data_IF_477212346186
#
_entry.id   IF_477212346186
#
_cell.length_a   1.000
_cell.length_b   1.000
_cell.length_c   1.000
_cell.angle_alpha   90.00
_cell.angle_beta   90.00
_cell.angle_gamma   90.00
#
_symmetry.space_group_name_H-M   'P 1'
#
loop_
_entity.id
_entity.type
_entity.pdbx_description
1 polymer ?
#
# COMPACT_ATOMS: atom_id res chain seq x y z
N UNK A 1 -12.57 9.42 4.85
CA UNK A 1 -12.01 10.51 6.19
C UNK A 1 -10.63 9.91 5.95
N UNK A 2 -9.62 10.55 5.43
CA UNK A 2 -8.65 10.57 5.90
C UNK A 2 -8.44 11.02 7.54
N UNK A 3 -8.02 10.21 8.37
CA UNK A 3 -8.62 10.42 10.14
C UNK A 3 -8.04 12.09 10.19
N UNK A 4 -8.70 12.75 10.52
CA UNK A 4 -8.39 14.11 11.13
C UNK A 4 -6.90 14.27 12.49
N UNK A 5 -6.64 12.82 12.76
CA UNK A 5 -5.54 13.00 13.12
C UNK A 5 -4.07 12.71 12.51
N UNK A 6 -4.33 13.03 10.95
CA UNK A 6 -2.99 12.82 10.20
C UNK A 6 -2.36 14.10 10.46
N UNK A 7 -2.58 15.27 11.42
CA UNK A 7 -2.03 16.57 11.29
C UNK A 7 -1.68 16.48 12.94
N UNK A 8 -1.80 15.99 14.02
CA UNK A 8 -1.14 15.66 14.87
C UNK A 8 0.13 14.79 14.83
N UNK A 9 1.28 15.39 15.25
CA UNK A 9 2.56 14.71 15.34
C UNK A 9 2.11 13.98 16.71
N UNK A 10 1.64 12.91 16.39
CA UNK A 10 1.83 12.10 18.17
C UNK A 10 3.23 11.62 18.20
N UNK A 11 4.22 12.16 19.05
CA UNK A 11 5.02 12.23 19.52
C UNK A 11 5.41 10.88 20.28
N UNK A 12 4.10 10.66 20.82
CA UNK A 12 4.49 9.12 21.90
C UNK A 12 3.39 8.49 21.71
N UNK A 13 3.39 8.14 20.34
CA UNK A 13 2.97 6.51 19.91
C UNK A 13 3.83 5.81 20.43
N UNK A 14 3.69 4.57 21.50
CA UNK A 14 4.77 4.07 21.78
C UNK A 14 5.35 2.71 21.04
N UNK A 15 5.25 3.22 19.51
CA UNK A 15 5.59 1.76 18.66
C UNK A 15 6.17 2.65 17.39
N UNK A 16 6.77 4.27 17.64
CA UNK A 16 7.62 4.92 16.71
C UNK A 16 6.84 5.44 15.47
N UNK A 17 5.74 5.00 15.21
CA UNK A 17 5.05 5.47 13.89
C UNK A 17 5.41 6.62 13.75
N UNK A 18 5.76 7.21 12.53
CA UNK A 18 5.46 8.44 12.15
C UNK A 18 3.91 8.68 10.93
N UNK A 19 2.91 9.59 11.48
CA UNK A 19 2.00 9.90 10.03
C UNK A 19 2.89 10.12 9.01
N UNK A 20 2.86 10.00 7.27
CA UNK A 20 3.07 10.20 6.58
C UNK A 20 1.89 11.04 5.56
N UNK A 21 2.67 12.10 4.61
CA UNK A 21 1.67 12.79 4.21
C UNK A 21 1.60 12.06 2.42
N UNK A 22 0.57 12.22 2.08
CA UNK A 22 0.31 11.11 0.81
C UNK A 22 -0.77 12.66 0.27
N UNK A 23 -0.10 12.69 -0.75
CA UNK A 23 -0.08 13.91 -1.69
C UNK A 23 -0.23 13.24 -3.13
N UNK A 24 -1.16 13.10 -3.55
CA UNK A 24 -2.12 12.79 -5.10
C UNK A 24 -1.46 14.47 -6.08
N UNK A 25 -1.24 13.96 -7.01
CA UNK A 25 -0.52 14.77 -8.02
C UNK A 25 -1.00 14.46 -9.15
N UNK A 26 -2.19 15.18 -9.69
CA UNK A 26 -2.81 14.76 -11.48
C UNK A 26 -2.26 15.89 -11.74
N UNK A 27 -1.90 14.97 -12.89
CA UNK A 27 -1.05 15.91 -14.42
C UNK A 27 -2.46 15.39 -15.39
N UNK A 28 -2.22 16.85 -16.49
CA UNK A 28 -2.91 16.53 -17.43
C UNK A 28 -2.34 15.82 -18.37
N UNK A 29 -0.96 15.44 -18.50
CA UNK A 29 -0.52 14.35 -19.58
C UNK A 29 -0.44 12.90 -19.21
N UNK A 30 -0.62 11.80 -19.94
CA UNK A 30 -0.35 11.05 -18.76
C UNK A 30 0.97 10.22 -19.30
N UNK A 31 2.15 11.09 -20.14
CA UNK A 31 3.47 10.73 -19.86
C UNK A 31 4.00 11.20 -18.60
N UNK A 32 3.23 12.21 -17.84
CA UNK A 32 3.95 12.88 -16.50
C UNK A 32 3.71 12.25 -15.59
N UNK A 33 2.74 10.82 -15.65
CA UNK A 33 2.28 9.62 -14.70
C UNK A 33 4.07 8.89 -14.27
N UNK A 34 4.87 9.08 -15.41
CA UNK A 34 6.00 8.20 -14.97
C UNK A 34 6.64 8.88 -14.21
N UNK A 35 6.58 7.60 -12.90
CA UNK A 35 7.53 8.13 -11.80
C UNK A 35 8.77 8.20 -11.37
N UNK A 36 9.84 7.24 -12.21
CA UNK A 36 10.87 7.13 -12.15
C UNK A 36 11.50 8.24 -13.04
N UNK A 37 10.64 8.86 -14.16
CA UNK A 37 11.50 9.72 -14.84
C UNK A 37 11.51 10.92 -14.56
N UNK A 38 10.17 11.27 -13.70
CA UNK A 38 9.78 12.68 -13.63
C UNK A 38 9.40 13.10 -11.92
N UNK A 39 9.54 12.11 -10.72
CA UNK A 39 9.05 12.43 -9.63
C UNK A 39 9.94 11.92 -8.73
N UNK A 40 11.08 10.75 -9.34
CA UNK A 40 11.72 10.17 -8.04
C UNK A 40 12.98 10.62 -7.72
N UNK A 41 13.47 12.04 -8.42
CA UNK A 41 14.03 13.32 -7.84
C UNK A 41 13.69 13.76 -6.70
N UNK A 42 12.58 14.35 -7.05
CA UNK A 42 11.33 14.96 -5.70
C UNK A 42 11.36 14.37 -4.91
N UNK A 43 10.74 12.72 -4.75
CA UNK A 43 10.32 12.34 -4.15
C UNK A 43 11.81 11.92 -2.96
N UNK A 44 12.86 11.79 -3.20
CA UNK A 44 14.00 11.00 -2.82
C UNK A 44 14.35 12.43 -1.93
N UNK A 45 14.68 13.97 -2.68
CA UNK A 45 14.29 14.86 -1.71
C UNK A 45 13.59 14.94 -0.75
N UNK A 46 12.58 14.67 -0.40
CA UNK A 46 11.82 14.81 0.60
C UNK A 46 12.14 13.86 1.72
N UNK A 47 12.98 12.33 0.99
CA UNK A 47 13.42 11.79 1.88
C UNK A 47 14.51 12.55 2.86
N UNK A 48 15.33 12.78 2.22
CA UNK A 48 16.49 13.15 2.55
C UNK A 48 17.16 14.88 2.97
N UNK A 49 16.20 15.95 3.17
CA UNK A 49 16.60 16.95 3.63
C UNK A 49 15.40 16.89 5.18
N UNK A 50 16.80 17.61 6.09
CA UNK A 50 16.50 17.45 7.48
C UNK A 50 15.63 17.89 7.94
N UNK A 51 15.28 18.92 6.82
CA UNK A 51 13.81 19.96 7.40
C UNK A 51 12.83 19.55 7.35
N UNK A 52 12.60 18.27 6.71
CA UNK A 52 11.21 17.80 6.81
C UNK A 52 11.06 16.38 7.58
N UNK A 53 10.91 16.57 8.87
CA UNK A 53 10.55 15.61 9.70
C UNK A 53 9.25 14.75 9.26
N UNK A 54 8.27 14.77 8.58
CA UNK A 54 7.45 13.97 8.32
C UNK A 54 8.02 13.60 6.71
N UNK A 55 8.11 12.21 6.28
CA UNK A 55 7.44 11.41 5.45
C UNK A 55 6.37 11.79 4.08
N UNK A 56 7.01 12.10 3.14
CA UNK A 56 6.02 12.50 1.77
C UNK A 56 5.61 11.37 0.84
N UNK A 57 5.08 10.77 0.34
CA UNK A 57 4.73 10.00 -0.45
C UNK A 57 3.44 10.65 -1.91
N UNK A 58 4.01 10.74 -3.07
CA UNK A 58 3.72 11.21 -4.15
C UNK A 58 2.89 9.73 -4.89
N UNK A 59 1.73 10.25 -5.32
CA UNK A 59 0.78 9.61 -6.05
C UNK A 59 0.31 10.11 -6.90
N UNK A 60 0.87 9.46 -8.23
CA UNK A 60 0.57 10.56 -9.55
C UNK A 60 -0.17 9.67 -10.16
N UNK A 61 -1.55 10.71 -11.39
CA UNK A 61 -2.29 10.29 -11.66
C UNK A 61 -2.47 11.39 -12.78
N UNK A 62 -3.23 10.80 -14.03
CA UNK A 62 -3.27 11.90 -14.76
C UNK A 62 -5.14 12.60 -14.54
N UNK A 63 -5.39 13.26 -15.22
CA UNK A 63 -6.44 13.82 -14.79
C UNK A 63 -8.06 12.87 -15.17
N UNK A 64 -7.61 12.49 -16.35
CA UNK A 64 -8.27 11.27 -16.64
C UNK A 64 -8.50 9.97 -16.49
N UNK A 65 -7.29 9.66 -15.57
CA UNK A 65 -7.45 8.16 -14.75
C UNK A 65 -8.31 8.92 -13.61
N UNK A 66 -7.75 10.23 -12.92
CA UNK A 66 -8.59 10.35 -11.81
C UNK A 66 -10.21 10.55 -12.11
N UNK A 67 -10.31 10.70 -13.22
CA UNK A 67 -12.10 10.65 -12.91
C UNK A 67 -12.91 9.58 -13.59
N UNK A 68 -12.17 8.79 -14.85
CA UNK A 68 -12.14 7.04 -14.47
C UNK A 68 -12.56 6.73 -13.16
N UNK A 69 -11.93 6.37 -12.21
CA UNK A 69 -12.07 5.69 -11.02
C UNK A 69 -12.72 6.72 -9.80
N UNK A 70 -12.73 7.97 -10.28
CA UNK A 70 -13.86 8.69 -9.24
C UNK A 70 -15.15 8.11 -9.99
N UNK A 71 -15.32 8.24 -11.10
CA UNK A 71 -17.30 7.65 -12.07
C UNK A 71 -17.31 6.10 -11.39
N UNK A 72 -16.29 5.51 -12.02
CA UNK A 72 -16.85 3.91 -10.74
C UNK A 72 -16.25 3.53 -9.46
N UNK A 73 -16.36 4.99 -8.85
CA UNK A 73 -16.81 4.57 -7.10
C UNK A 73 -15.35 3.87 -6.32
N UNK A 74 -14.62 3.96 -7.09
CA UNK A 74 -13.31 4.06 -6.55
C UNK A 74 -13.00 4.38 -5.11
N UNK A 75 -13.34 3.20 -4.06
CA UNK A 75 -12.98 4.28 -2.37
C UNK A 75 -11.85 4.87 -2.53
N UNK A 76 -10.76 5.01 -2.76
CA UNK A 76 -10.01 5.79 -1.96
C UNK A 76 -10.13 6.73 -3.24
N UNK A 77 -10.62 7.07 -4.10
CA UNK A 77 -10.28 8.47 -4.89
C UNK A 77 -11.70 9.44 -4.71
N UNK A 78 -12.59 8.51 -4.40
CA UNK A 78 -13.81 9.42 -3.72
C UNK A 78 -13.69 9.56 -2.12
N UNK A 79 -12.75 8.73 -1.17
CA UNK A 79 -12.58 9.48 -0.21
C UNK A 79 -11.59 10.58 -0.03
N UNK A 80 -10.60 10.32 -1.08
CA UNK A 80 -9.48 11.87 -1.51
C UNK A 80 -10.37 12.87 -2.17
N UNK A 81 -11.47 12.73 -2.88
CA UNK A 81 -12.08 14.01 -3.09
C UNK A 81 -12.87 14.64 -2.14
N UNK A 82 -13.38 13.95 -1.40
CA UNK A 82 -14.57 14.35 -0.04
C UNK A 82 -13.52 14.66 1.14
N UNK A 83 -12.53 14.51 1.41
CA UNK A 83 -12.02 14.68 2.40
C UNK A 83 -10.32 15.43 2.32
N UNK A 84 -9.93 15.16 1.10
CA UNK A 84 -8.30 15.65 0.50
C UNK A 84 -8.48 17.26 0.74
N UNK A 85 -7.47 18.00 0.90
CA UNK A 85 -6.88 19.25 1.17
C UNK A 85 -6.48 19.75 -0.48
N UNK A 86 -7.13 20.18 -1.22
CA UNK A 86 -6.14 20.78 -2.19
C UNK A 86 -5.47 21.85 -1.78
N UNK A 87 -4.37 22.19 -2.25
CA UNK A 87 -3.16 22.55 -2.28
C UNK A 87 -2.78 23.53 -3.44
N UNK A 88 -2.89 22.90 -4.92
CA UNK A 88 -2.63 23.91 -5.74
C UNK A 88 -3.60 23.22 -6.48
N UNK A 89 -4.27 24.33 -7.78
CA UNK A 89 -4.85 24.31 -8.91
C UNK A 89 -4.14 25.05 -10.14
N UNK A 90 -4.03 24.21 -11.23
CA UNK A 90 -3.14 24.87 -12.57
C UNK A 90 -4.45 25.02 -13.10
N UNK A 91 -5.65 24.77 -13.66
CA UNK A 91 -6.93 25.28 -14.28
C UNK A 91 -8.00 24.69 -13.46
N UNK A 92 -9.28 25.28 -13.77
CA UNK A 92 -10.75 25.27 -13.57
C UNK A 92 -11.50 23.83 -13.75
N UNK A 93 -10.31 22.77 -14.64
CA UNK A 93 -11.12 21.79 -15.03
C UNK A 93 -11.46 20.98 -13.72
N UNK A 94 -13.05 20.36 -13.58
CA UNK A 94 -13.49 19.95 -12.51
C UNK A 94 -13.02 18.41 -12.27
N UNK A 95 -12.90 17.60 -11.69
CA UNK A 95 -13.04 16.09 -11.16
C UNK A 95 -14.25 15.52 -11.09
N UNK A 96 -14.80 14.47 -11.45
CA UNK A 96 -15.66 13.41 -12.38
C UNK A 96 -16.43 13.62 -10.63
N UNK A 97 -17.34 13.77 -11.01
CA UNK A 97 -18.70 13.61 -9.95
C UNK A 97 -18.55 11.87 -9.24
N UNK A 98 -18.23 11.24 -8.14
CA UNK A 98 -18.13 10.20 -7.58
C UNK A 98 -19.31 8.72 -8.11
N UNK A 99 -19.43 8.12 -8.93
CA UNK A 99 -19.99 7.04 -8.55
C UNK A 99 -20.59 6.03 -7.96
N UNK A 100 -21.42 6.24 -7.79
CA UNK A 100 -21.74 4.54 -6.73
C UNK A 100 -21.27 3.34 -7.06
N UNK A 101 -20.56 2.84 -6.00
CA UNK A 101 -20.18 1.19 -6.50
C UNK A 101 -21.39 0.52 -5.40
N UNK A 102 -22.14 -0.17 -5.82
CA UNK A 102 -23.15 -0.86 -5.25
C UNK A 102 -22.63 -1.93 -4.25
N UNK A 103 -23.05 -2.49 -3.18
CA UNK A 103 -22.52 -3.31 -2.55
C UNK A 103 -21.80 -4.70 -3.16
N UNK A 104 -22.89 -5.05 -4.12
CA UNK A 104 -22.50 -6.39 -4.71
C UNK A 104 -21.06 -6.13 -5.40
N UNK A 105 -21.43 -5.20 -6.18
CA UNK A 105 -19.67 -5.09 -7.23
C UNK A 105 -18.65 -4.96 -6.17
N UNK A 106 -19.11 -3.70 -4.59
CA UNK A 106 -17.78 -3.97 -4.22
C UNK A 106 -17.37 -5.61 -3.64
N UNK A 107 -18.51 -6.25 -3.18
CA UNK A 107 -18.11 -7.22 -2.85
C UNK A 107 -17.32 -8.42 -3.92
N UNK A 108 -17.77 -8.64 -4.81
CA UNK A 108 -17.31 -8.86 -6.45
C UNK A 108 -16.13 -8.77 -6.19
N UNK A 109 -15.67 -7.83 -6.73
CA UNK A 109 -13.84 -6.99 -6.90
C UNK A 109 -13.28 -6.96 -5.81
N UNK A 110 -13.71 -6.76 -4.64
CA UNK A 110 -12.81 -7.38 -3.31
C UNK A 110 -12.43 -8.63 -2.85
N UNK A 111 -13.58 -9.83 -3.54
CA UNK A 111 -13.37 -10.65 -3.68
C UNK A 111 -12.66 -12.32 -4.28
N UNK A 112 -12.49 -11.20 -5.71
CA UNK A 112 -11.47 -11.03 -6.56
C UNK A 112 -10.24 -11.14 -6.51
N UNK A 113 -10.25 -9.84 -6.13
CA UNK A 113 -8.72 -9.63 -5.80
C UNK A 113 -8.22 -10.19 -4.65
N UNK A 114 -9.00 -10.15 -3.78
CA UNK A 114 -8.31 -11.57 -2.19
C UNK A 114 -7.95 -13.38 -2.59
N UNK A 115 -9.18 -13.41 -4.02
CA UNK A 115 -8.79 -14.78 -4.32
C UNK A 115 -7.35 -14.74 -4.74
N UNK A 116 -7.65 -13.67 -5.87
CA UNK A 116 -5.69 -13.97 -7.21
C UNK A 116 -4.74 -13.57 -6.41
N UNK A 117 -4.40 -12.19 -5.25
CA UNK A 117 -3.54 -11.58 -5.34
C UNK A 117 -2.55 -12.32 -4.05
N UNK A 118 -3.67 -12.92 -2.85
CA UNK A 118 -3.25 -13.52 -1.68
C UNK A 118 -2.38 -14.98 -2.07
N UNK A 119 -2.78 -15.43 -2.88
CA UNK A 119 -1.79 -17.20 -2.99
C UNK A 119 -0.67 -16.35 -4.03
N UNK A 120 -0.74 -15.36 -4.89
CA UNK A 120 1.12 -15.06 -5.13
C UNK A 120 1.60 -14.61 -4.25
N UNK A 121 1.18 -14.03 -3.40
CA UNK A 121 1.81 -13.79 -2.06
C UNK A 121 2.58 -14.57 -0.97
N UNK A 122 1.84 -15.88 -1.23
CA UNK A 122 2.12 -16.90 -0.24
C UNK A 122 3.07 -17.55 -1.18
N UNK A 123 3.19 -17.78 -2.39
CA UNK A 123 4.34 -18.58 -3.32
C UNK A 123 5.42 -17.94 -3.60
N UNK A 124 5.47 -16.61 -3.41
CA UNK A 124 6.92 -15.98 -3.20
C UNK A 124 7.71 -16.20 -2.07
N UNK A 125 6.67 -16.13 -0.82
CA UNK A 125 7.07 -16.65 0.28
C UNK A 125 7.43 -18.07 0.28
N UNK A 126 7.14 -19.13 -0.12
CA UNK A 126 7.41 -20.15 -0.22
C UNK A 126 9.10 -20.33 -0.90
N UNK A 127 8.49 -19.68 -2.29
CA UNK A 127 9.71 -19.37 -3.05
C UNK A 127 11.02 -18.74 -2.72
N UNK A 128 11.30 -17.71 -1.40
CA UNK A 128 11.99 -17.07 -0.75
C UNK A 128 12.71 -18.13 0.05
N UNK A 129 12.00 -19.04 0.81
CA UNK A 129 12.29 -19.94 2.02
C UNK A 129 13.25 -20.87 1.01
N UNK A 130 12.51 -22.23 0.00
CA UNK A 130 13.32 -22.36 -1.05
C UNK A 130 14.70 -21.79 -1.25
N UNK A 131 14.73 -20.89 -1.77
CA UNK A 131 16.31 -20.02 -2.18
C UNK A 131 17.16 -19.65 -0.90
N UNK A 132 16.29 -19.66 0.16
CA UNK A 132 17.28 -19.46 1.93
C UNK A 132 17.89 -20.58 1.75
N UNK A 133 17.56 -21.81 1.49
CA UNK A 133 17.84 -23.07 2.33
C UNK A 133 19.10 -23.21 1.19
N UNK A 134 18.89 -22.81 -0.41
CA UNK A 134 20.03 -23.63 -1.24
C UNK A 134 20.93 -22.38 -0.99
N UNK A 135 20.87 -21.13 -0.14
CA UNK A 135 22.18 -20.38 0.30
C UNK A 135 22.01 -19.20 -0.62
N UNK A 136 20.95 -19.39 -2.13
CA UNK A 136 20.76 -18.24 -2.85
C UNK A 136 19.62 -16.88 -2.14
N UNK A 137 20.72 -16.30 -1.24
CA UNK A 137 20.46 -15.13 -0.63
C UNK A 137 19.84 -13.86 -1.21
N UNK A 138 20.30 -13.39 -2.56
CA UNK A 138 20.01 -12.45 -3.04
C UNK A 138 18.06 -12.85 -4.04
N UNK A 139 18.13 -13.96 -4.36
CA UNK A 139 17.39 -14.45 -5.12
C UNK A 139 15.88 -14.37 -3.92
N UNK A 140 16.36 -14.97 -2.55
CA UNK A 140 15.30 -15.14 -1.80
C UNK A 140 14.85 -14.03 -1.08
N UNK A 141 15.74 -12.56 -0.95
CA UNK A 141 15.90 -11.24 -0.52
C UNK A 141 14.63 -10.77 -1.50
N UNK A 142 14.83 -11.27 -3.06
CA UNK A 142 13.83 -10.87 -4.14
C UNK A 142 12.38 -11.09 -4.36
N UNK A 143 12.53 -12.37 -3.82
CA UNK A 143 11.16 -12.98 -3.86
C UNK A 143 10.62 -12.75 -2.33
N UNK A 144 11.07 -12.62 -1.36
CA UNK A 144 10.45 -12.07 -0.29
C UNK A 144 9.83 -10.68 -0.56
N UNK A 145 10.40 -9.53 -1.15
CA UNK A 145 10.07 -8.10 -1.52
C UNK A 145 9.20 -8.72 -2.25
N UNK A 146 8.74 -9.47 -3.53
CA UNK A 146 7.77 -9.88 -4.39
C UNK A 146 6.60 -10.34 -3.09
N UNK A 147 6.66 -11.09 -2.29
CA UNK A 147 5.78 -11.44 -1.78
C UNK A 147 5.18 -10.35 -0.09
N UNK A 148 5.97 -9.41 0.07
CA UNK A 148 5.46 -7.99 0.28
C UNK A 148 4.54 -7.30 0.00
N UNK A 149 5.07 -7.01 -0.74
CA UNK A 149 4.78 -5.82 -1.80
C UNK A 149 3.15 -6.25 -2.66
N UNK A 150 2.77 -8.09 -3.02
CA UNK A 150 1.52 -8.80 -3.27
C UNK A 150 0.87 -8.32 -2.15
N UNK A 151 1.60 -8.56 -0.84
CA UNK A 151 0.64 -8.81 0.44
C UNK A 151 0.00 -7.58 0.80
N UNK A 152 0.76 -6.43 0.45
CA UNK A 152 0.20 -4.87 0.49
C UNK A 152 -0.98 -4.15 0.01
N UNK A 153 -0.62 -4.64 -1.55
CA UNK A 153 -1.42 -4.54 -3.00
C UNK A 153 -2.38 -5.34 -2.74
N UNK A 154 -2.60 -6.62 -2.19
CA UNK A 154 -4.17 -7.39 -1.45
C UNK A 154 -4.74 -6.51 -0.60
N UNK A 155 -4.42 -5.93 0.25
CA UNK A 155 -5.22 -5.66 1.50
C UNK A 155 -5.33 -4.13 0.42
N UNK A 156 -4.74 -3.59 0.24
CA UNK A 156 -5.33 -2.16 -0.52
C UNK A 156 -6.35 -2.39 -1.49
N UNK A 157 -6.24 -3.16 -2.36
CA UNK A 157 -7.21 -3.84 -3.55
C UNK A 157 -8.81 -3.80 -3.11
N UNK A 158 -8.50 -4.92 -2.10
CA UNK A 158 -9.71 -5.17 -1.32
C UNK A 158 -10.41 -4.16 -0.09
N UNK A 159 -9.91 -3.62 0.49
CA UNK A 159 -10.59 -2.55 1.23
C UNK A 159 -10.31 -1.47 0.50
N UNK A 160 -9.86 -0.60 -0.20
CA UNK A 160 -10.03 0.49 -1.03
C UNK A 160 -10.38 0.62 -2.69
N UNK A 161 -10.19 -1.12 -3.09
CA UNK A 161 -10.61 -0.68 -4.44
C UNK A 161 -9.36 -0.33 -5.35
N UNK A 162 -7.99 0.18 -4.76
CA UNK A 162 -7.30 0.84 -5.52
C UNK A 162 -5.61 0.18 -4.71
N UNK A 163 -5.05 0.18 -5.54
CA UNK A 163 -3.01 -0.04 -5.13
C UNK A 163 -2.31 0.70 -6.03
N UNK A 164 -1.69 1.53 -5.64
CA UNK A 164 -0.47 2.09 -6.63
C UNK A 164 0.49 1.09 -6.79
N UNK A 165 0.90 0.86 -8.53
CA UNK A 165 1.48 0.14 -9.28
C UNK A 165 3.06 1.06 -8.53
N UNK A 166 3.52 0.57 -7.83
CA UNK A 166 4.99 0.56 -7.13
C UNK A 166 5.38 -0.56 -6.23
N UNK A 167 6.72 -0.66 -7.00
CA UNK A 167 7.49 -1.38 -6.00
C UNK A 167 8.44 -0.59 -4.90
N UNK A 168 8.12 0.22 -4.12
CA UNK A 168 8.62 1.12 -2.80
C UNK A 168 7.35 -0.24 -2.12
N UNK A 169 7.90 -0.64 -1.40
CA UNK A 169 7.32 -1.31 0.13
C UNK A 169 7.33 -1.14 1.35
N UNK A 170 7.94 0.50 1.31
CA UNK A 170 7.77 1.55 2.62
C UNK A 170 6.99 1.92 2.29
N UNK A 171 6.35 2.58 1.04
CA UNK A 171 5.14 3.47 0.34
C UNK A 171 4.13 2.23 1.02
N UNK A 172 4.23 1.72 0.01
CA UNK A 172 2.88 0.38 0.28
C UNK A 172 2.37 -0.10 2.03
N UNK A 173 3.70 0.29 2.57
CA UNK A 173 3.23 -0.56 3.89
C UNK A 173 2.59 1.26 4.59
N UNK A 174 3.10 1.97 4.32
CA UNK A 174 2.62 3.27 4.84
C UNK A 174 0.77 3.33 4.59
N UNK A 175 0.29 3.17 3.50
CA UNK A 175 -0.97 2.88 2.60
C UNK A 175 -1.47 2.08 3.12
N UNK A 176 -1.04 0.76 3.68
CA UNK A 176 -1.98 0.08 3.95
C UNK A 176 -1.53 0.21 5.74
N UNK A 177 -0.98 0.56 6.66
CA UNK A 177 -1.35 0.71 7.78
C UNK A 177 -1.96 2.02 8.02
N UNK A 178 -2.18 3.13 6.93
CA UNK A 178 -3.45 3.61 7.56
C UNK A 178 -4.97 3.04 7.03
N UNK A 179 -5.14 1.85 6.50
CA UNK A 179 -6.09 1.05 6.56
C UNK A 179 -6.26 -0.29 7.87
N UNK A 180 -5.52 -0.14 8.02
CA UNK A 180 -5.75 -1.15 9.46
C UNK A 180 -4.21 -1.11 10.42
N UNK A 181 -4.55 -0.33 11.22
CA UNK A 181 -3.41 -0.21 12.16
C UNK A 181 -2.75 -1.68 12.84
N UNK A 182 -3.35 -2.43 12.76
CA UNK A 182 -2.76 -3.85 13.11
C UNK A 182 -1.44 -4.01 12.14
N UNK A 183 -1.30 -3.69 11.58
CA UNK A 183 -0.33 -3.82 10.35
C UNK A 183 1.44 -3.15 11.13
N UNK A 184 1.13 -1.62 11.59
CA UNK A 184 2.40 -1.36 12.46
C UNK A 184 3.10 -2.15 13.14
N UNK A 185 2.30 -3.17 14.09
CA UNK A 185 3.19 -4.16 14.84
C UNK A 185 3.90 -5.36 13.81
N UNK A 186 3.59 -5.40 12.89
CA UNK A 186 4.50 -6.31 12.34
C UNK A 186 5.63 -6.25 11.99
N UNK A 187 6.40 -4.70 12.25
CA UNK A 187 7.74 -3.97 11.40
C UNK A 187 7.78 -3.25 13.02
N UNK A 188 8.49 -3.86 13.42
CA UNK A 188 9.07 -3.69 15.07
C UNK A 188 9.97 -2.35 14.58
N UNK A 189 10.10 -1.16 14.81
CA UNK A 189 10.57 -0.25 15.26
C UNK A 189 11.56 0.57 16.45
N UNK A 190 11.58 -0.66 17.45
CA UNK A 190 12.71 -0.24 18.61
C UNK A 190 13.71 -0.41 18.24
N UNK A 191 14.30 -1.45 17.21
CA UNK A 191 16.03 -1.38 17.36
C UNK A 191 16.57 -0.90 15.68
N UNK A 192 17.53 -0.42 16.00
CA UNK A 192 17.88 0.15 14.56
C UNK A 192 18.50 -1.09 13.40
N UNK A 193 18.44 -2.38 13.90
CA UNK A 193 18.73 -3.91 13.00
C UNK A 193 17.46 -3.84 12.31
N UNK A 194 16.53 -3.92 12.84
CA UNK A 194 15.10 -4.24 12.26
C UNK A 194 14.69 -3.24 11.11
N UNK A 195 15.05 -1.85 11.47
CA UNK A 195 15.18 -1.60 10.58
C UNK A 195 15.40 -0.81 9.29
N UNK A 196 17.17 -1.30 9.74
CA UNK A 196 18.21 -1.30 8.45
C UNK A 196 17.75 -2.51 7.67
N UNK A 197 17.14 -3.89 8.08
CA UNK A 197 16.76 -5.08 7.41
C UNK A 197 15.92 -4.88 6.46
N UNK A 198 14.67 -4.13 7.01
CA UNK A 198 13.32 -3.57 5.96
C UNK A 198 14.07 -2.74 5.08
N UNK A 199 14.97 -1.70 5.27
CA UNK A 199 15.43 -0.97 4.09
C UNK A 199 15.90 -1.93 3.30
N UNK A 200 17.00 -2.53 3.61
CA UNK A 200 17.83 -3.69 2.69
C UNK A 200 16.65 -4.17 2.05
N UNK A 201 15.94 -5.10 2.70
CA UNK A 201 14.35 -5.52 2.03
C UNK A 201 13.62 -4.77 0.86
N UNK A 202 13.74 -3.45 1.17
CA UNK A 202 12.94 -2.56 0.29
C UNK A 202 13.59 -1.94 -1.20
N UNK A 203 14.88 -1.80 -0.86
CA UNK A 203 16.00 -2.09 -2.06
C UNK A 203 16.39 -3.16 -3.20
N UNK A 204 15.50 -4.65 -2.42
CA UNK A 204 16.13 -5.69 -3.11
C UNK A 204 15.07 -5.91 -4.55
N UNK A 205 14.08 -5.39 -4.66
CA UNK A 205 13.64 -5.43 -5.66
C UNK A 205 14.40 -4.95 -7.25
N UNK A 206 15.24 -3.72 -6.66
CA UNK A 206 16.34 -3.46 -7.81
C UNK A 206 17.72 -3.86 -7.22
N UNK A 207 18.06 -3.92 -6.45
CA UNK A 207 19.75 -4.49 -6.31
C UNK A 207 19.80 -5.81 -5.90
N UNK A 208 19.10 -6.80 -5.50
CA UNK A 208 19.45 -8.05 -5.84
C UNK A 208 19.41 -8.55 -7.12
N UNK A 209 18.94 -7.95 -7.77
CA UNK A 209 18.88 -8.38 -9.52
C UNK A 209 20.11 -7.99 -9.93
N UNK A 210 20.46 -6.78 -10.19
CA UNK A 210 21.24 -5.68 -10.88
C UNK A 210 22.67 -5.30 -9.94
N UNK A 211 22.56 -5.23 -9.06
CA UNK A 211 23.75 -4.90 -7.97
C UNK A 211 24.70 -6.17 -7.41
N UNK A 212 26.34 -6.18 -7.77
CA UNK A 212 26.69 -7.12 -7.62
C UNK A 212 27.51 -6.81 -5.80
N UNK A 213 27.15 -5.57 -5.55
CA UNK A 213 27.10 -5.62 -4.00
C UNK A 213 25.91 -5.35 -3.15
N UNK A 214 24.81 -5.62 -3.37
CA UNK A 214 23.46 -6.15 -2.86
C UNK A 214 24.22 -7.23 -1.67
N UNK A 215 23.92 -7.36 -0.69
CA UNK A 215 23.58 -8.36 0.38
C UNK A 215 22.97 -8.12 1.88
N UNK A 216 22.94 -9.43 1.83
CA UNK A 216 21.30 -9.54 2.86
C UNK A 216 22.55 -10.47 3.94
N UNK A 217 21.97 -10.84 5.05
CA UNK A 217 22.59 -11.62 5.71
C UNK A 217 20.88 -13.09 5.66
N UNK A 218 21.61 -14.22 6.22
CA UNK A 218 20.74 -15.20 6.56
C UNK A 218 19.56 -14.92 7.60
N UNK A 219 20.51 -14.43 9.16
CA UNK A 219 19.76 -13.89 10.34
C UNK A 219 18.39 -12.67 9.87
N UNK A 220 19.39 -11.98 8.48
CA UNK A 220 17.76 -10.90 8.48
C UNK A 220 16.86 -11.72 7.99
N UNK A 221 17.19 -12.37 6.45
CA UNK A 221 15.96 -13.34 6.10
C UNK A 221 15.16 -14.16 6.95
N UNK A 222 15.62 -14.69 7.70
CA UNK A 222 15.12 -15.18 8.81
C UNK A 222 14.26 -14.48 9.52
N UNK A 223 14.50 -13.44 10.14
CA UNK A 223 13.82 -12.72 11.06
C UNK A 223 12.50 -11.74 9.69
N UNK A 224 12.57 -11.26 8.86
CA UNK A 224 12.25 -10.91 7.60
C UNK A 224 10.80 -11.95 6.98
N UNK A 225 11.55 -13.33 6.70
CA UNK A 225 9.72 -14.18 6.71
C UNK A 225 9.68 -14.30 7.68
N UNK A 226 9.75 -14.48 9.25
CA UNK A 226 9.05 -14.44 10.12
C UNK A 226 7.62 -13.24 10.37
N UNK A 227 8.53 -12.05 9.63
CA UNK A 227 7.77 -11.05 9.54
C UNK A 227 6.55 -10.78 8.23
N UNK A 228 6.92 -11.38 7.54
CA UNK A 228 6.10 -11.84 6.44
C UNK A 228 5.06 -12.61 6.37
N UNK A 229 5.51 -13.58 7.26
CA UNK A 229 4.46 -14.48 7.36
C UNK A 229 3.07 -13.75 8.09
N UNK A 230 3.72 -13.22 9.42
CA UNK A 230 2.97 -12.15 10.69
C UNK A 230 1.77 -11.25 9.89
N UNK A 231 2.73 -10.73 8.41
CA UNK A 231 2.06 -9.56 7.56
C UNK A 231 1.17 -10.18 6.98
N UNK A 232 0.90 -11.62 6.08
CA UNK A 232 0.47 -12.65 5.43
C UNK A 232 -1.21 -12.61 6.06
N UNK A 233 -0.88 -13.62 7.11
CA UNK A 233 -1.79 -14.49 8.30
C UNK A 233 -2.85 -12.56 8.57
N UNK A 234 -2.36 -11.34 9.53
CA UNK A 234 -2.94 -9.76 9.20
C UNK A 234 -3.65 -9.35 8.25
N UNK A 235 -3.18 -9.83 7.22
CA UNK A 235 -4.02 -9.12 5.68
C UNK A 235 -4.97 -10.01 5.24
N UNK A 236 -4.75 -10.93 5.25
CA UNK A 236 -5.69 -12.31 5.07
C UNK A 236 -7.05 -12.01 6.00
N UNK A 237 -6.62 -12.24 7.39
CA UNK A 237 -8.07 -11.89 8.63
C UNK A 237 -8.56 -10.40 8.48
N UNK A 238 -7.76 -9.47 7.89
CA UNK A 238 -8.56 -7.87 7.58
C UNK A 238 -9.34 -7.56 6.24
N UNK A 239 -8.78 -8.52 5.02
CA UNK A 239 -9.35 -8.82 3.88
C UNK A 239 -10.66 -9.90 4.29
N UNK A 240 -10.63 -10.65 5.00
CA UNK A 240 -11.96 -11.71 5.52
C UNK A 240 -12.88 -10.88 5.74
N UNK A 241 -12.58 -10.21 7.11
CA UNK A 241 -13.55 -9.32 8.04
C UNK A 241 -14.13 -8.12 6.82
N UNK A 242 -13.54 -7.78 5.74
CA UNK A 242 -14.43 -6.51 5.02
C UNK A 242 -15.16 -7.24 4.18
N UNK A 243 -14.77 -8.32 4.11
CA UNK A 243 -15.24 -9.26 3.18
C UNK A 243 -16.53 -9.50 3.50
N UNK A 244 -16.84 -9.85 4.85
CA UNK A 244 -17.78 -10.12 5.97
C UNK A 244 -18.90 -9.35 5.95
N UNK A 245 -18.10 -7.80 6.15
CA UNK A 245 -19.09 -6.71 6.81
C UNK A 245 -19.81 -6.14 4.85
N UNK A 246 -19.02 -6.49 3.48
CA UNK A 246 -19.48 -6.31 2.39
C UNK A 246 -21.11 -7.03 2.27
N UNK A 247 -20.73 -8.41 2.41
CA UNK A 247 -21.92 -9.67 2.39
C UNK A 247 -23.20 -9.05 3.74
N UNK A 248 -22.65 -8.81 4.57
CA UNK A 248 -23.72 -8.06 5.40
C UNK A 248 -24.25 -7.09 4.65
N UNK A 249 -23.72 -5.85 4.13
CA UNK A 249 -24.61 -4.76 3.38
C UNK A 249 -25.55 -5.18 2.71
N UNK A 250 -25.25 -6.16 1.63
CA UNK A 250 -25.67 -6.74 0.27
C UNK A 250 -27.28 -7.46 1.09
N UNK A 251 -26.88 -8.14 2.41
CA UNK A 251 -28.32 -8.64 3.12
C UNK A 251 -29.18 -7.69 3.50
N UNK A 252 -28.66 -6.85 4.11
CA UNK A 252 -29.96 -5.51 4.82
C UNK A 252 -30.20 -4.83 3.31
N UNK A 253 -29.27 -4.76 2.29
CA UNK A 253 -30.36 -3.76 1.47
C UNK A 253 -31.28 -4.59 0.88
N UNK A 254 -30.77 -6.05 0.55
CA UNK A 254 -31.97 -7.28 0.38
C UNK A 254 -33.35 -7.16 1.18
N UNK A 255 -33.24 -7.08 2.22
CA UNK A 255 -33.82 -7.26 3.28
C UNK A 255 -35.22 -5.72 3.33
N UNK A 256 -34.76 -4.84 2.88
CA UNK A 256 -35.00 -3.50 2.86
C UNK A 256 -36.18 -3.01 2.00
N UNK A 257 -35.20 -3.81 0.30
CA UNK A 257 -36.09 -4.06 -1.22
C UNK A 257 -37.20 -4.86 -0.85
N UNK A 258 -37.41 -6.16 -0.11
CA UNK A 258 -38.36 -6.87 -0.07
C UNK A 258 -39.87 -6.71 1.00
N UNK A 259 -39.28 -5.66 2.07
CA UNK A 259 -40.10 -4.73 2.04
C UNK A 259 -41.02 -3.57 2.10
N UNK A 260 -40.80 -3.18 1.03
CA UNK A 260 -41.33 -2.24 0.54
C UNK A 260 -42.23 -2.26 -0.77
#
# INVERSE_FOLDING_TARGET
MLPRGGWVDEPHTKKGYRSDFDILIIVNDKRLTDFDRYWQRAANRFMHEEEFKTPVNFIVHSLREVNILLEQGRYFFVDLRRDGIVLYEFDDKPLATPGLLPPADAYRFAKEYFEDRLPHAETFAEGAEFFKEKGRLKEAAFLLHQSIEQTYATLLLVLTNYSPAAHNIKHLRSLAESQSQQLIEVWPRDQQRFIAWFNILNEAYVKARYSKHFEISREALVWLQGRTADLIDRVAKACLTHLEALRQQIEDAERRSGNA
#
